data_IF_958261640611
#
_entry.id   IF_958261640611
#
_cell.length_a   1.000
_cell.length_b   1.000
_cell.length_c   1.000
_cell.angle_alpha   90.00
_cell.angle_beta   90.00
_cell.angle_gamma   90.00
#
_symmetry.space_group_name_H-M   'P 1'
#
loop_
_entity.id
_entity.type
_entity.pdbx_description
1 polymer ?
#
# COMPACT_ATOMS: atom_id res chain seq x y z
N UNK A 1 25.05 17.53 25.13
CA UNK A 1 25.21 16.33 25.35
C UNK A 1 26.72 16.16 25.28
N UNK A 2 27.26 16.79 23.35
CA UNK A 2 28.30 16.27 22.81
C UNK A 2 29.66 16.64 23.83
N UNK A 3 29.61 18.07 24.36
CA UNK A 3 30.53 18.15 25.82
C UNK A 3 30.78 17.85 26.71
N UNK A 4 29.65 17.20 27.03
CA UNK A 4 29.74 16.23 28.89
C UNK A 4 30.08 14.81 28.63
N UNK A 5 29.99 14.40 27.46
CA UNK A 5 30.67 13.36 27.54
C UNK A 5 32.01 12.98 26.80
N UNK A 6 32.73 14.01 26.25
CA UNK A 6 33.66 13.90 25.95
C UNK A 6 34.82 14.50 27.25
N UNK A 7 34.49 15.44 28.19
CA UNK A 7 34.59 15.50 29.86
C UNK A 7 34.73 14.15 30.52
N UNK A 8 33.38 13.48 30.46
CA UNK A 8 33.66 12.13 31.52
C UNK A 8 34.80 11.14 30.76
N UNK A 9 35.20 10.92 29.65
CA UNK A 9 35.94 10.56 29.04
C UNK A 9 37.59 10.69 29.30
N UNK A 10 37.85 11.86 28.98
CA UNK A 10 39.21 12.13 29.58
C UNK A 10 39.62 12.00 31.20
N UNK A 11 38.52 12.17 32.11
CA UNK A 11 39.14 12.10 33.60
C UNK A 11 38.82 10.41 34.22
N UNK A 12 38.50 9.60 33.16
CA UNK A 12 38.37 8.18 33.41
C UNK A 12 39.43 7.24 33.07
N UNK A 13 39.55 7.54 31.89
CA UNK A 13 40.13 6.31 30.83
C UNK A 13 41.96 7.06 30.80
N UNK A 14 42.18 8.37 30.85
CA UNK A 14 43.44 8.75 30.92
C UNK A 14 44.57 8.38 31.71
N UNK A 15 44.16 8.17 32.96
CA UNK A 15 45.43 8.10 34.07
C UNK A 15 45.50 6.66 33.87
N UNK A 16 45.06 5.78 33.31
CA UNK A 16 45.25 4.18 32.69
C UNK A 16 46.31 3.57 31.89
N UNK A 17 45.84 5.06 30.57
CA UNK A 17 47.19 4.45 29.52
C UNK A 17 48.09 5.46 29.71
N UNK A 18 48.67 6.30 30.51
CA UNK A 18 49.92 6.96 30.75
C UNK A 18 51.25 6.33 30.83
N UNK A 19 50.62 4.78 31.17
CA UNK A 19 52.21 3.96 31.60
C UNK A 19 52.28 3.15 30.41
N UNK A 20 51.41 2.64 29.48
CA UNK A 20 52.07 1.68 28.25
C UNK A 20 51.73 2.09 26.81
N UNK A 21 51.63 3.05 26.87
CA UNK A 21 51.34 3.10 25.22
C UNK A 21 51.92 4.66 24.41
N UNK A 22 52.62 4.77 23.59
CA UNK A 22 53.61 5.83 22.79
C UNK A 22 51.83 6.95 21.99
N UNK A 23 53.00 8.22 22.21
CA UNK A 23 51.69 8.96 21.79
C UNK A 23 51.07 9.12 20.67
N UNK A 24 51.79 8.48 19.33
CA UNK A 24 50.87 8.12 18.20
C UNK A 24 50.11 7.24 18.12
N UNK A 25 49.93 6.22 18.97
CA UNK A 25 48.88 4.73 19.53
C UNK A 25 47.36 5.42 20.19
N UNK A 26 47.98 6.42 21.25
CA UNK A 26 46.96 7.66 21.19
C UNK A 26 46.05 8.32 20.83
N UNK A 27 46.99 9.11 19.66
CA UNK A 27 46.24 9.95 18.46
C UNK A 27 45.32 8.71 18.03
N UNK A 28 45.75 8.11 17.43
CA UNK A 28 44.97 6.49 16.55
C UNK A 28 43.69 6.10 17.14
N UNK A 29 43.97 5.75 18.69
CA UNK A 29 42.72 5.34 19.32
C UNK A 29 41.41 6.51 19.48
N UNK A 30 41.90 7.89 20.10
CA UNK A 30 40.94 8.69 19.63
C UNK A 30 40.35 9.12 18.61
N UNK A 31 41.12 9.34 17.49
CA UNK A 31 40.23 9.28 16.60
C UNK A 31 39.53 8.05 15.51
N UNK A 32 39.79 7.19 16.03
CA UNK A 32 38.82 5.29 15.56
C UNK A 32 37.74 5.83 16.62
N UNK A 33 37.74 6.19 17.48
CA UNK A 33 36.43 6.42 18.89
C UNK A 33 35.72 7.69 17.83
N UNK A 34 36.27 8.95 17.69
CA UNK A 34 35.78 9.56 16.94
C UNK A 34 35.11 9.79 16.19
N UNK A 35 35.52 9.18 15.18
CA UNK A 35 35.04 8.27 13.54
C UNK A 35 33.66 7.53 14.01
N UNK A 36 34.27 6.22 14.62
CA UNK A 36 33.10 5.57 15.25
C UNK A 36 31.68 6.60 16.15
N UNK A 37 32.23 7.33 16.07
CA UNK A 37 30.98 8.16 17.46
C UNK A 37 30.31 8.78 16.22
N UNK A 38 30.70 9.68 15.56
CA UNK A 38 30.37 10.08 14.34
C UNK A 38 29.70 9.73 13.40
N UNK A 39 30.28 8.01 13.07
CA UNK A 39 29.73 7.23 12.04
C UNK A 39 28.18 7.03 13.12
N UNK A 40 27.94 6.95 14.40
CA UNK A 40 26.61 6.35 15.25
C UNK A 40 25.95 7.70 15.44
N UNK A 41 26.20 8.56 15.51
CA UNK A 41 25.62 9.78 15.30
C UNK A 41 24.79 10.40 14.55
N UNK A 42 25.46 9.99 12.77
CA UNK A 42 24.59 10.23 11.12
C UNK A 42 24.31 9.48 10.93
N UNK A 43 24.00 8.18 11.69
CA UNK A 43 23.36 6.86 12.03
C UNK A 43 22.08 6.41 12.43
N UNK A 44 22.21 7.35 13.68
CA UNK A 44 21.04 7.59 14.37
C UNK A 44 20.70 9.08 14.09
N UNK A 45 21.32 9.82 13.56
CA UNK A 45 20.18 11.26 12.74
C UNK A 45 19.16 10.83 11.29
N UNK A 46 20.13 9.93 10.68
CA UNK A 46 19.73 9.18 9.77
C UNK A 46 18.42 8.32 9.76
N UNK A 47 18.34 7.17 11.09
CA UNK A 47 17.18 6.73 12.09
C UNK A 47 15.91 7.68 12.40
N UNK A 48 16.65 8.75 12.44
CA UNK A 48 15.87 10.30 13.31
C UNK A 48 14.70 11.04 12.38
N UNK A 49 14.99 10.99 10.98
CA UNK A 49 14.50 11.92 9.90
C UNK A 49 13.43 11.11 9.64
N UNK A 50 12.37 12.04 10.94
CA UNK A 50 11.13 11.74 10.53
C UNK A 50 10.27 12.49 9.42
N UNK A 51 9.82 11.98 8.33
CA UNK A 51 8.74 11.92 7.24
C UNK A 51 8.44 13.89 6.93
N UNK A 52 8.75 14.48 6.63
CA UNK A 52 8.19 16.07 6.23
C UNK A 52 6.46 15.75 5.68
N UNK A 53 6.02 16.61 6.91
CA UNK A 53 4.97 16.36 6.76
C UNK A 53 3.52 17.54 6.41
N UNK A 54 4.51 19.02 6.46
CA UNK A 54 4.64 19.98 5.86
C UNK A 54 3.54 20.22 5.03
N UNK A 55 3.47 19.44 3.53
CA UNK A 55 2.60 19.77 2.65
C UNK A 55 1.22 18.64 2.83
N UNK A 56 1.61 17.92 4.54
CA UNK A 56 0.18 17.29 4.98
C UNK A 56 -0.95 18.78 5.63
N UNK A 57 -0.36 20.12 5.80
CA UNK A 57 -1.31 20.71 6.67
C UNK A 57 -2.34 20.90 6.62
N UNK A 58 -3.18 20.78 5.77
CA UNK A 58 -4.77 20.67 5.89
C UNK A 58 -5.27 19.30 6.26
N UNK A 59 -4.57 18.14 5.87
CA UNK A 59 -4.88 16.64 6.57
C UNK A 59 -4.57 17.01 8.36
N UNK A 60 -3.56 17.57 8.41
CA UNK A 60 -3.22 17.64 10.08
C UNK A 60 -4.53 18.29 10.55
N UNK A 61 -4.82 19.53 10.16
CA UNK A 61 -5.42 20.10 10.78
C UNK A 61 -7.21 19.65 11.06
N UNK A 62 -7.19 18.59 9.95
CA UNK A 62 -8.63 17.60 9.99
C UNK A 62 -8.94 16.22 10.62
N UNK A 63 -7.76 15.64 11.08
CA UNK A 63 -7.39 13.99 11.64
C UNK A 63 -6.57 14.79 13.31
N UNK A 64 -5.67 15.72 13.12
CA UNK A 64 -4.81 16.08 14.39
C UNK A 64 -3.34 15.34 13.48
N UNK A 65 -2.36 15.95 14.28
CA UNK A 65 -0.57 16.03 14.29
C UNK A 65 -0.08 14.50 14.66
N UNK A 66 -0.68 13.74 15.17
CA UNK A 66 -0.86 12.83 16.15
C UNK A 66 -0.93 11.61 15.28
N UNK A 67 -2.19 11.85 14.54
CA UNK A 67 -2.77 10.78 14.00
C UNK A 67 -2.29 10.79 12.70
N UNK A 68 -1.72 11.83 12.01
CA UNK A 68 -0.96 11.93 10.36
C UNK A 68 0.20 11.30 10.98
N UNK A 69 0.96 11.50 11.79
CA UNK A 69 2.00 10.88 12.23
C UNK A 69 2.36 9.51 12.71
N UNK A 70 0.86 8.81 12.98
CA UNK A 70 0.81 7.35 13.03
C UNK A 70 0.78 6.74 11.70
N UNK A 71 0.23 7.84 10.72
CA UNK A 71 0.05 7.16 9.65
C UNK A 71 1.40 7.06 8.54
N UNK A 72 2.41 7.65 9.02
CA UNK A 72 3.84 7.63 8.42
C UNK A 72 4.40 6.65 8.62
N UNK A 73 4.24 5.91 9.91
CA UNK A 73 4.46 4.75 10.41
C UNK A 73 3.98 3.45 9.69
N UNK A 74 2.78 3.32 9.07
CA UNK A 74 2.20 2.24 8.62
C UNK A 74 2.62 1.91 7.01
N UNK A 75 2.11 0.56 7.39
CA UNK A 75 2.82 0.22 5.79
C UNK A 75 1.19 -0.85 4.82
N UNK A 76 0.68 -0.10 3.85
CA UNK A 76 0.04 -0.30 3.18
C UNK A 76 0.05 -0.91 2.01
N UNK A 77 -0.32 -2.16 1.39
CA UNK A 77 -0.56 -3.30 0.57
C UNK A 77 -1.67 -2.59 -0.34
N UNK A 78 -1.19 -2.50 -1.99
CA UNK A 78 -2.15 -2.32 -3.33
C UNK A 78 -1.85 -3.53 -4.15
N UNK A 79 -2.95 -4.42 -4.32
CA UNK A 79 -3.04 -5.56 -5.20
C UNK A 79 -3.93 -5.02 -6.49
N UNK A 80 -3.41 -5.04 -7.63
CA UNK A 80 -4.34 -4.55 -8.64
C UNK A 80 -4.08 -3.11 -8.84
N UNK A 81 -3.59 -2.56 -10.29
CA UNK A 81 -3.25 -0.60 -10.46
C UNK A 81 -4.10 -0.87 -11.57
N UNK A 82 -5.31 -1.70 -11.57
CA UNK A 82 -6.35 -0.70 -12.73
C UNK A 82 -7.23 0.16 -12.40
N UNK A 83 -7.67 0.36 -12.90
CA UNK A 83 -9.46 1.39 -12.61
C UNK A 83 -9.64 1.64 -10.89
N UNK A 84 -9.42 0.46 -10.33
CA UNK A 84 -9.60 0.48 -8.88
C UNK A 84 -8.65 1.10 -7.82
N UNK A 85 -7.72 0.07 -7.72
CA UNK A 85 -6.29 -0.10 -7.22
C UNK A 85 -5.24 1.04 -7.56
N UNK A 86 -5.10 2.02 -8.62
CA UNK A 86 -4.03 2.96 -9.33
C UNK A 86 -5.02 4.55 -8.21
N UNK A 87 -6.28 4.22 -8.30
CA UNK A 87 -6.97 5.96 -7.91
C UNK A 87 -6.87 5.44 -6.12
N UNK A 88 -6.90 3.88 -5.46
CA UNK A 88 -6.66 3.94 -4.27
C UNK A 88 -4.85 3.92 -3.81
N UNK A 89 -4.23 3.45 -4.19
CA UNK A 89 -2.89 3.60 -3.98
C UNK A 89 -2.38 5.19 -3.78
N UNK A 90 -3.06 6.08 -5.03
CA UNK A 90 -2.98 7.71 -5.24
C UNK A 90 -3.74 8.44 -3.77
N UNK A 91 -4.74 7.86 -3.70
CA UNK A 91 -5.06 8.43 -2.10
C UNK A 91 -4.27 7.79 -0.86
N UNK A 92 -4.21 6.71 -1.16
CA UNK A 92 -3.53 6.10 0.17
C UNK A 92 -1.94 7.27 0.20
N UNK A 93 -1.44 7.53 -0.95
CA UNK A 93 -0.05 8.42 -0.66
C UNK A 93 -0.39 9.78 -0.31
N UNK A 94 -1.12 10.10 -0.65
CA UNK A 94 -1.16 11.65 -0.77
C UNK A 94 -1.88 11.81 0.75
N UNK A 95 -2.04 10.67 1.83
CA UNK A 95 -2.47 10.57 3.30
C UNK A 95 -1.56 10.62 3.75
N UNK A 96 -0.69 10.49 3.51
CA UNK A 96 1.17 10.53 4.33
C UNK A 96 1.75 9.21 5.02
N UNK A 97 0.97 8.21 4.39
CA UNK A 97 1.18 6.75 4.18
C UNK A 97 2.78 6.37 3.93
N UNK A 98 3.63 6.25 5.36
CA UNK A 98 5.52 6.23 5.30
C UNK A 98 5.83 4.79 3.95
N UNK A 99 5.13 3.81 4.24
CA UNK A 99 5.34 2.45 3.13
C UNK A 99 4.38 2.09 2.61
N UNK A 100 4.43 1.56 1.56
CA UNK A 100 3.88 0.91 0.33
C UNK A 100 4.08 -0.46 -0.43
N UNK A 101 3.55 -0.73 -0.67
CA UNK A 101 3.37 -2.06 -1.53
C UNK A 101 2.83 -2.19 -2.40
N UNK A 102 3.23 -2.08 -3.86
CA UNK A 102 2.42 -2.13 -5.07
C UNK A 102 2.25 -3.49 -6.06
N UNK A 103 1.14 -4.32 -6.60
CA UNK A 103 1.18 -5.04 -7.06
C UNK A 103 0.67 -5.17 -8.65
N UNK A 104 0.92 -5.09 -9.37
CA UNK A 104 0.36 -5.51 -10.55
C UNK A 104 1.64 -5.76 -11.92
N UNK A 105 1.01 -7.05 -12.46
CA UNK A 105 1.96 -7.82 -13.65
C UNK A 105 1.56 -7.06 -14.86
N UNK A 106 0.55 -6.46 -15.15
CA UNK A 106 -0.30 -5.75 -16.32
C UNK A 106 0.98 -4.83 -16.65
N UNK A 107 0.53 -4.04 -18.04
CA UNK A 107 0.88 -3.65 -19.08
C UNK A 107 -0.06 -2.62 -19.42
N UNK A 108 0.11 -1.48 -19.90
CA UNK A 108 -0.98 -0.56 -20.43
C UNK A 108 -1.84 -0.67 -21.81
N UNK A 109 -2.83 -1.39 -21.92
CA UNK A 109 -3.41 -1.84 -22.99
C UNK A 109 -4.52 -0.38 -23.68
N UNK A 110 -4.63 0.18 -24.55
CA UNK A 110 -5.68 1.20 -25.10
C UNK A 110 -6.85 1.17 -24.63
N UNK A 111 -7.45 0.34 -24.12
CA UNK A 111 -8.99 0.18 -23.69
C UNK A 111 -8.84 0.61 -22.70
N UNK A 112 -7.91 0.55 -21.57
CA UNK A 112 -7.73 1.02 -20.36
C UNK A 112 -7.90 2.50 -19.99
N UNK A 113 -7.68 3.34 -21.12
CA UNK A 113 -7.81 4.85 -21.01
C UNK A 113 -9.05 5.71 -20.66
N UNK A 114 -10.09 4.72 -20.55
CA UNK A 114 -11.16 5.41 -20.55
C UNK A 114 -11.13 5.45 -18.60
N UNK A 115 -10.43 3.98 -17.76
CA UNK A 115 -10.97 4.26 -16.23
C UNK A 115 -9.89 3.94 -15.63
N UNK A 116 -8.07 3.73 -16.18
CA UNK A 116 -7.45 3.29 -15.61
C UNK A 116 -6.43 4.70 -14.88
N UNK A 117 -6.31 5.05 -14.27
CA UNK A 117 -4.95 6.45 -13.61
C UNK A 117 -3.90 6.29 -14.83
N UNK A 118 -2.72 4.89 -15.16
CA UNK A 118 -1.71 4.78 -15.60
C UNK A 118 -2.02 4.87 -16.96
N UNK A 119 -3.04 4.69 -17.50
CA UNK A 119 -3.12 4.63 -19.35
C UNK A 119 -3.27 5.91 -19.63
N UNK A 120 -2.43 6.40 -20.57
CA UNK A 120 -2.52 7.57 -21.26
C UNK A 120 -2.50 6.69 -22.90
N UNK A 121 -2.46 8.06 -24.09
CA UNK A 121 -2.24 7.78 -24.95
C UNK A 121 -0.54 7.13 -25.29
N UNK A 122 0.04 8.05 -24.61
CA UNK A 122 1.61 8.03 -24.76
C UNK A 122 2.73 7.12 -24.20
N UNK A 123 1.86 5.65 -23.32
CA UNK A 123 2.33 4.63 -22.75
C UNK A 123 1.82 3.44 -23.11
N UNK A 124 1.23 3.21 -24.11
CA UNK A 124 0.92 2.01 -24.22
C UNK A 124 1.89 0.89 -24.23
N UNK A 125 1.93 -0.66 -23.64
CA UNK A 125 2.67 -1.25 -23.39
C UNK A 125 4.11 -1.08 -21.97
N UNK A 126 3.86 0.11 -21.56
CA UNK A 126 4.73 0.42 -20.55
C UNK A 126 3.78 -0.26 -19.05
N UNK A 127 4.56 -1.02 -18.29
CA UNK A 127 4.52 -1.58 -16.96
C UNK A 127 3.31 -0.67 -16.26
N UNK A 128 2.20 -1.00 -15.99
CA UNK A 128 1.33 -0.45 -14.40
C UNK A 128 2.02 -0.08 -13.30
N UNK A 129 2.87 -1.02 -12.76
CA UNK A 129 3.43 -0.86 -11.60
C UNK A 129 4.63 0.22 -11.86
N UNK A 130 5.18 0.22 -12.96
CA UNK A 130 6.14 1.38 -13.03
C UNK A 130 5.77 3.09 -13.30
N UNK A 131 4.84 3.06 -14.04
CA UNK A 131 3.98 4.43 -14.01
C UNK A 131 3.80 4.53 -12.95
N UNK A 132 2.95 3.93 -11.94
CA UNK A 132 2.13 4.26 -10.33
C UNK A 132 3.48 4.22 -9.22
N UNK A 133 4.54 3.43 -9.86
CA UNK A 133 5.92 4.08 -8.84
C UNK A 133 6.48 5.61 -9.18
N UNK A 134 6.62 6.16 -10.45
CA UNK A 134 7.01 7.48 -10.51
C UNK A 134 6.04 8.14 -9.99
N UNK A 135 4.84 8.44 -10.40
CA UNK A 135 3.84 9.22 -9.80
C UNK A 135 3.39 8.73 -8.71
N UNK A 136 3.55 7.66 -7.71
CA UNK A 136 3.10 8.17 -6.45
C UNK A 136 4.89 8.79 -5.57
N UNK A 137 5.84 8.46 -6.42
CA UNK A 137 6.86 9.21 -6.15
C UNK A 137 7.23 10.58 -6.15
N UNK A 138 6.45 11.21 -7.24
CA UNK A 138 6.05 12.22 -7.24
C UNK A 138 5.44 13.20 -6.26
N UNK A 139 4.39 12.38 -5.97
CA UNK A 139 3.31 12.72 -4.68
C UNK A 139 3.71 13.12 -3.68
N UNK A 140 4.71 11.95 -3.14
CA UNK A 140 5.44 11.58 -1.85
C UNK A 140 7.21 11.04 -1.78
N UNK A 141 7.16 11.66 -2.08
CA UNK A 141 9.18 11.63 -2.33
C UNK A 141 9.61 10.65 -1.32
N UNK A 142 9.43 10.62 0.05
CA UNK A 142 9.91 10.11 1.28
C UNK A 142 9.09 8.66 1.46
N UNK A 143 7.92 8.33 0.52
CA UNK A 143 7.43 6.84 0.64
C UNK A 143 8.16 6.14 0.58
N UNK A 144 8.22 5.18 1.06
CA UNK A 144 8.99 3.87 1.50
C UNK A 144 8.42 2.97 0.00
N UNK A 145 8.54 3.00 -1.02
CA UNK A 145 7.85 2.05 -2.24
C UNK A 145 8.38 0.56 -1.96
N UNK A 146 7.31 -0.15 -2.41
CA UNK A 146 8.09 -1.87 -2.66
C UNK A 146 7.01 -1.74 -4.02
N UNK A 147 7.90 -2.14 -5.08
CA UNK A 147 7.44 -1.82 -6.52
C UNK A 147 7.35 -3.73 -6.92
N UNK A 148 6.15 -4.88 -6.54
CA UNK A 148 5.84 -5.85 -7.73
C UNK A 148 5.51 -6.45 -9.16
N UNK A 149 5.98 -5.86 -9.99
CA UNK A 149 6.20 -6.01 -11.30
C UNK A 149 5.52 -7.91 -11.59
N UNK A 150 4.18 -8.49 -11.18
CA UNK A 150 3.59 -9.76 -11.07
C UNK A 150 3.03 -10.01 -11.51
N UNK A 151 2.04 -11.17 -11.53
CA UNK A 151 0.91 -11.58 -11.32
C UNK A 151 0.38 -12.40 -9.75
N UNK A 152 -0.45 -12.52 -9.60
CA UNK A 152 -0.53 -12.70 -8.09
C UNK A 152 -0.70 -14.58 -8.23
N UNK A 153 0.40 -14.66 -7.60
CA UNK A 153 0.60 -15.99 -7.47
C UNK A 153 0.93 -16.59 -5.84
N UNK A 154 0.14 -17.59 -5.51
CA UNK A 154 0.74 -18.02 -4.01
C UNK A 154 1.97 -17.63 -3.34
N UNK A 155 3.36 -18.22 -3.77
CA UNK A 155 4.64 -17.90 -3.35
C UNK A 155 4.54 -16.19 -2.86
N UNK A 156 4.18 -15.47 -4.13
CA UNK A 156 4.74 -13.66 -4.05
C UNK A 156 3.91 -13.51 -3.25
N UNK A 157 2.27 -14.08 -2.78
CA UNK A 157 1.56 -13.64 -2.19
C UNK A 157 2.08 -13.57 -0.61
N UNK A 158 2.47 -14.79 -0.15
CA UNK A 158 3.18 -15.62 1.07
C UNK A 158 4.44 -14.17 1.50
N UNK A 159 5.43 -14.53 0.66
CA UNK A 159 6.40 -13.40 0.95
C UNK A 159 6.25 -12.01 0.76
N UNK A 160 5.07 -10.96 0.56
CA UNK A 160 4.77 -9.98 0.32
C UNK A 160 3.76 -9.66 1.88
N UNK A 161 3.27 -10.77 2.03
CA UNK A 161 2.38 -10.92 3.51
C UNK A 161 3.50 -11.18 4.39
N UNK A 162 4.67 -11.88 4.34
CA UNK A 162 5.38 -12.10 5.51
C UNK A 162 6.48 -10.41 5.97
N UNK A 163 6.31 -9.53 4.68
CA UNK A 163 6.40 -7.92 4.89
C UNK A 163 5.62 -7.10 5.97
N UNK A 164 5.28 -7.92 6.82
CA UNK A 164 3.77 -7.48 8.00
C UNK A 164 2.82 -6.18 7.06
N UNK A 165 2.17 -6.00 6.07
CA UNK A 165 1.43 -4.87 6.17
C UNK A 165 0.53 -4.73 7.26
N UNK A 166 0.26 -3.06 7.36
CA UNK A 166 -0.58 -3.28 8.39
C UNK A 166 -2.17 -2.87 7.82
N UNK A 167 -2.15 -3.16 6.26
CA UNK A 167 -3.53 -3.24 5.88
C UNK A 167 -3.74 -3.37 4.50
N UNK A 168 -4.49 -4.23 3.64
CA UNK A 168 -4.59 -4.28 2.51
C UNK A 168 -5.63 -3.77 1.66
N UNK A 169 -5.47 -2.99 0.71
CA UNK A 169 -6.92 -3.48 -0.41
C UNK A 169 -5.93 -4.27 -1.74
N UNK A 170 -7.34 -4.83 -1.69
CA UNK A 170 -7.20 -6.00 -2.83
C UNK A 170 -8.01 -5.23 -4.08
N UNK A 171 -7.87 -4.73 -5.36
CA UNK A 171 -8.55 -4.64 -6.34
C UNK A 171 -8.25 -5.52 -7.99
N UNK A 172 -7.87 -6.94 -7.77
CA UNK A 172 -8.02 -7.71 -8.06
C UNK A 172 -9.16 -8.18 -8.90
N UNK A 173 -9.25 -7.89 -10.38
CA UNK A 173 -10.64 -8.00 -11.09
C UNK A 173 -11.14 -9.57 -11.98
N UNK A 174 -9.95 -10.32 -11.84
CA UNK A 174 -9.89 -11.82 -11.84
C UNK A 174 -10.23 -12.84 -10.42
N UNK A 175 -11.35 -13.79 -10.65
CA UNK A 175 -11.56 -14.87 -9.85
C UNK A 175 -10.53 -15.49 -8.74
N UNK A 176 -9.64 -16.11 -9.66
CA UNK A 176 -8.60 -17.28 -9.27
C UNK A 176 -7.40 -16.64 -8.35
N UNK A 177 -6.82 -15.71 -9.01
CA UNK A 177 -6.24 -14.73 -8.24
C UNK A 177 -6.46 -14.12 -7.17
N UNK A 178 -7.50 -13.79 -6.85
CA UNK A 178 -8.33 -12.71 -6.02
C UNK A 178 -8.62 -13.74 -5.19
N UNK A 179 -9.08 -15.08 -5.14
CA UNK A 179 -9.49 -16.04 -4.19
C UNK A 179 -8.36 -16.68 -3.61
N UNK A 180 -7.11 -16.65 -3.82
CA UNK A 180 -5.84 -16.81 -4.06
C UNK A 180 -5.30 -15.93 -2.82
N UNK A 181 -5.42 -14.65 -2.90
CA UNK A 181 -5.08 -13.66 -2.69
C UNK A 181 -5.72 -13.09 -0.89
N UNK A 182 -6.81 -13.58 -1.26
CA UNK A 182 -8.10 -13.46 -0.49
C UNK A 182 -8.28 -14.13 1.25
N UNK A 183 -7.69 -15.67 0.32
CA UNK A 183 -7.32 -16.75 1.27
C UNK A 183 -5.94 -17.14 2.28
N UNK A 184 -4.75 -16.30 1.19
CA UNK A 184 -4.02 -15.81 2.38
C UNK A 184 -3.69 -14.72 3.03
N UNK A 185 -4.26 -14.19 2.74
CA UNK A 185 -4.36 -12.99 3.26
C UNK A 185 -5.49 -12.96 5.14
N UNK A 186 -6.41 -13.69 4.63
CA UNK A 186 -7.37 -14.16 5.94
C UNK A 186 -6.92 -15.22 6.96
N UNK A 187 -5.83 -16.05 6.20
CA UNK A 187 -4.90 -16.82 7.28
C UNK A 187 -3.88 -16.36 8.41
N UNK A 188 -3.50 -15.06 7.09
CA UNK A 188 -2.36 -14.41 7.98
C UNK A 188 -3.35 -13.11 8.72
N UNK A 189 -3.91 -13.65 8.79
CA UNK A 189 -5.01 -12.37 10.11
C UNK A 189 -4.69 -10.70 9.69
N UNK A 190 -4.08 -10.09 8.37
CA UNK A 190 -4.26 -8.94 7.75
C UNK A 190 -5.88 -8.30 7.34
N UNK A 191 -5.36 -7.29 7.78
CA UNK A 191 -6.86 -5.92 7.39
C UNK A 191 -6.90 -5.94 5.94
N UNK A 192 -8.06 -6.49 5.64
CA UNK A 192 -7.91 -6.30 4.06
C UNK A 192 -9.68 -5.65 3.98
N UNK A 193 -9.08 -4.77 2.36
CA UNK A 193 -10.70 -4.08 1.99
C UNK A 193 -10.56 -4.84 0.74
N UNK A 194 -11.42 -5.24 0.15
CA UNK A 194 -11.56 -6.00 -1.20
C UNK A 194 -12.64 -5.33 -1.86
N UNK A 195 -12.11 -4.95 -3.09
CA UNK A 195 -12.82 -4.20 -4.22
C UNK A 195 -13.55 -5.52 -4.76
N UNK A 196 -15.23 -5.24 -5.12
CA UNK A 196 -16.08 -5.94 -5.76
C UNK A 196 -16.08 -5.49 -7.69
N UNK A 197 -17.15 -5.92 -7.60
CA UNK A 197 -16.92 -5.44 -9.71
C UNK A 197 -17.77 -3.78 -9.50
N UNK A 198 -16.53 -3.46 -10.20
CA UNK A 198 -17.16 -2.23 -10.53
C UNK A 198 -17.89 -1.85 -12.18
N UNK A 199 -17.65 -2.64 -12.99
CA UNK A 199 -18.47 -3.26 -14.38
C UNK A 199 -19.59 -2.74 -14.10
N UNK A 200 -20.70 -2.61 -15.16
CA UNK A 200 -22.05 -2.87 -15.69
C UNK A 200 -22.79 -1.73 -14.61
N UNK A 201 -22.42 -0.74 -14.27
CA UNK A 201 -22.65 -0.13 -13.41
C UNK A 201 -22.70 1.77 -13.28
N UNK A 202 -23.51 2.41 -13.00
CA UNK A 202 -23.40 3.76 -13.09
C UNK A 202 -23.45 4.72 -11.98
N UNK A 203 -24.32 4.56 -10.94
CA UNK A 203 -24.22 4.92 -9.06
C UNK A 203 -23.60 5.07 -8.61
N UNK A 204 -22.49 6.22 -8.40
CA UNK A 204 -21.53 6.15 -7.46
C UNK A 204 -21.96 5.98 -5.87
N UNK A 205 -23.23 6.55 -6.19
CA UNK A 205 -23.89 6.55 -4.56
C UNK A 205 -24.49 5.32 -4.37
N UNK A 206 -24.30 4.55 -4.76
CA UNK A 206 -25.24 2.96 -3.78
C UNK A 206 -23.75 2.60 -3.46
N UNK A 207 -22.62 2.92 -3.44
CA UNK A 207 -20.98 2.47 -2.51
C UNK A 207 -21.91 1.69 -1.79
N UNK A 208 -21.42 0.78 -0.98
CA UNK A 208 -21.30 0.40 0.34
C UNK A 208 -19.95 -0.40 0.74
N UNK A 209 -20.06 -0.11 2.26
CA UNK A 209 -18.58 -0.94 2.97
C UNK A 209 -19.86 -1.52 3.83
N UNK A 210 -18.98 -3.34 3.54
CA UNK A 210 -19.66 -3.96 4.85
C UNK A 210 -19.00 -5.26 4.28
N UNK A 211 -19.23 -6.36 5.13
CA UNK A 211 -18.41 -7.64 5.10
C UNK A 211 -19.14 -8.49 4.35
N UNK A 212 -18.58 -8.92 3.72
CA UNK A 212 -18.44 -9.72 2.23
C UNK A 212 -20.17 -10.53 2.02
N UNK A 213 -20.11 -11.34 3.62
CA UNK A 213 -21.56 -11.99 3.87
C UNK A 213 -22.83 -11.53 3.50
N UNK A 214 -22.56 -10.11 3.55
CA UNK A 214 -23.82 -8.88 3.56
C UNK A 214 -23.87 -8.58 2.11
N UNK A 215 -23.10 -8.80 0.99
CA UNK A 215 -23.37 -8.31 -0.40
C UNK A 215 -24.39 -8.77 -1.14
N UNK A 216 -25.07 -8.17 -2.07
CA UNK A 216 -26.29 -8.52 -3.05
C UNK A 216 -26.32 -7.93 -4.12
N UNK A 217 -27.14 -8.39 -5.44
CA UNK A 217 -27.07 -7.89 -6.41
C UNK A 217 -25.94 -7.87 -7.11
N UNK A 218 -24.50 -7.77 -6.43
CA UNK A 218 -23.58 -8.22 -7.64
C UNK A 218 -22.93 -9.44 -7.54
N UNK A 219 -23.11 -10.10 -8.88
CA UNK A 219 -22.68 -11.45 -9.36
C UNK A 219 -21.36 -11.62 -9.04
N UNK A 220 -20.29 -10.84 -9.35
CA UNK A 220 -18.42 -10.56 -8.89
C UNK A 220 -18.60 -11.31 -7.76
N UNK A 221 -19.09 -10.30 -6.37
CA UNK A 221 -19.31 -10.56 -4.96
C UNK A 221 -19.82 -12.05 -4.89
N UNK A 222 -21.04 -12.50 -5.68
CA UNK A 222 -21.73 -14.09 -5.48
C UNK A 222 -20.52 -14.92 -5.62
N UNK A 223 -19.94 -14.59 -6.88
CA UNK A 223 -18.74 -16.20 -6.84
C UNK A 223 -17.51 -15.76 -5.97
N UNK A 224 -17.33 -14.54 -5.64
CA UNK A 224 -16.16 -14.17 -4.70
C UNK A 224 -16.82 -15.26 -3.08
N UNK A 225 -17.57 -14.85 -2.75
CA UNK A 225 -18.40 -15.45 -1.94
C UNK A 225 -18.51 -17.29 -1.80
N UNK A 226 -18.83 -17.65 -3.26
CA UNK A 226 -19.05 -18.98 -3.62
C UNK A 226 -18.16 -19.81 -3.19
N UNK A 227 -16.89 -19.21 -3.90
CA UNK A 227 -15.34 -19.57 -3.72
C UNK A 227 -14.76 -19.45 -2.50
N UNK A 228 -14.87 -18.26 -1.98
CA UNK A 228 -13.80 -18.44 0.06
C UNK A 228 -14.93 -19.23 0.70
N UNK A 229 -16.02 -19.68 0.59
CA UNK A 229 -17.17 -21.03 1.33
C UNK A 229 -16.40 -22.16 0.89
N UNK A 230 -15.42 -22.63 -0.09
CA UNK A 230 -14.68 -23.90 -0.41
C UNK A 230 -13.36 -23.90 0.79
N UNK A 231 -13.28 -22.85 0.76
CA UNK A 231 -12.48 -22.40 1.99
C UNK A 231 -12.86 -22.43 3.30
N UNK A 232 -14.00 -22.43 3.67
CA UNK A 232 -14.21 -22.55 4.71
C UNK A 232 -14.71 -20.50 5.60
N UNK A 233 -14.22 -19.92 4.57
CA UNK A 233 -14.12 -18.22 4.55
C UNK A 233 -15.29 -17.98 4.80
N UNK A 234 -16.59 -17.43 5.35
CA UNK A 234 -17.56 -16.98 5.02
C UNK A 234 -18.41 -15.88 5.41
N UNK A 235 -17.33 -15.25 6.25
CA UNK A 235 -17.34 -13.72 6.75
C UNK A 235 -15.76 -12.97 7.43
N UNK A 236 -15.81 -12.19 7.51
CA UNK A 236 -14.28 -11.33 8.13
C UNK A 236 -13.76 -10.81 7.36
N UNK A 237 -14.37 -10.61 6.11
CA UNK A 237 -13.86 -9.66 4.71
C UNK A 237 -14.42 -8.78 4.28
N UNK A 238 -14.26 -7.25 4.58
CA UNK A 238 -14.59 -6.19 3.97
C UNK A 238 -14.68 -5.84 3.15
N UNK A 239 -15.18 -5.68 2.51
CA UNK A 239 -15.56 -5.08 0.96
C UNK A 239 -16.13 -3.89 0.65
N UNK A 240 -15.86 -3.39 -0.67
CA UNK A 240 -16.30 -2.13 -1.57
C UNK A 240 -17.33 -2.67 -2.33
N UNK A 241 -18.68 -2.47 -2.43
CA UNK A 241 -19.36 -2.98 -3.69
C UNK A 241 -20.68 -1.90 -3.95
N UNK A 242 -21.38 -2.49 -5.04
CA UNK A 242 -22.78 -1.12 -5.69
C UNK A 242 -23.48 -2.42 -5.18
N UNK A 243 -24.91 -2.25 -4.85
CA UNK A 243 -25.77 -3.18 -4.92
C UNK A 243 -27.04 -2.82 -6.28
N UNK A 244 -26.06 -2.00 -7.26
CA UNK A 244 -26.54 -2.39 -8.44
C UNK A 244 -27.18 -3.66 -9.48
N UNK A 245 -28.15 -3.26 -9.66
CA UNK A 245 -28.23 -4.46 -10.98
C UNK A 245 -27.61 -4.26 -12.19
N UNK A 246 -26.51 -4.84 -12.46
CA UNK A 246 -25.73 -4.77 -14.11
C UNK A 246 -26.52 -4.25 -14.71
N UNK A 247 -26.03 -3.91 -16.02
CA UNK A 247 -26.44 -3.66 -16.89
C UNK A 247 -25.97 -5.28 -17.94
N UNK A 248 -26.96 -5.90 -18.12
CA UNK A 248 -26.58 -7.36 -18.87
C UNK A 248 -26.09 -7.24 -20.21
N UNK A 249 -26.45 -5.97 -21.24
CA UNK A 249 -25.98 -5.75 -22.46
C UNK A 249 -24.54 -5.55 -23.14
N UNK A 250 -24.27 -4.98 -21.54
CA UNK A 250 -23.08 -4.46 -21.39
C UNK A 250 -21.52 -5.79 -21.25
N UNK A 251 -22.37 -6.82 -21.25
CA UNK A 251 -21.01 -7.71 -20.78
C UNK A 251 -20.60 -8.04 -22.47
N UNK A 252 -19.15 -8.37 -22.62
CA UNK A 252 -18.97 -9.09 -23.47
C UNK A 252 -17.68 -10.35 -22.86
N UNK A 253 -17.94 -11.32 -23.95
CA UNK A 253 -16.47 -12.51 -24.10
C UNK A 253 -15.23 -11.88 -24.33
N UNK A 254 -14.55 -12.53 -23.36
CA UNK A 254 -12.86 -11.74 -23.72
C UNK A 254 -12.44 -13.30 -24.18
N UNK A 255 -11.27 -13.69 -24.62
CA UNK A 255 -10.31 -14.69 -24.88
C UNK A 255 -9.52 -15.62 -23.78
N UNK A 256 -9.72 -15.09 -22.61
CA UNK A 256 -9.88 -15.74 -21.29
C UNK A 256 -8.59 -15.73 -21.02
N UNK A 257 -7.41 -14.83 -21.67
CA UNK A 257 -6.02 -14.67 -21.24
C UNK A 257 -6.54 -13.53 -20.06
N UNK A 258 -5.13 -14.00 -18.62
CA UNK A 258 -5.02 -13.18 -17.29
C UNK A 258 -6.18 -13.50 -16.07
N UNK A 259 -7.01 -15.01 -17.19
CA UNK A 259 -8.25 -15.86 -15.92
C UNK A 259 -9.23 -14.91 -16.00
N UNK A 260 -9.64 -14.04 -17.54
CA UNK A 260 -10.84 -13.05 -17.18
C UNK A 260 -11.56 -13.81 -18.45
N UNK A 261 -12.82 -14.72 -18.38
CA UNK A 261 -13.58 -15.08 -19.21
C UNK A 261 -14.63 -14.48 -19.67
N UNK A 262 -15.05 -13.07 -18.95
CA UNK A 262 -15.56 -12.20 -19.30
C UNK A 262 -15.47 -10.76 -18.84
N UNK A 263 -15.94 -9.75 -19.71
CA UNK A 263 -15.88 -8.11 -18.97
C UNK A 263 -16.98 -8.00 -19.46
N UNK A 264 -16.67 -6.92 -18.65
CA UNK A 264 -18.53 -5.68 -18.54
C UNK A 264 -18.20 -4.11 -18.54
N UNK A 265 -18.76 -3.58 -19.39
CA UNK A 265 -18.93 -2.08 -20.04
C UNK A 265 -18.13 -1.34 -18.75
N UNK A 266 -17.57 -0.37 -18.78
CA UNK A 266 -17.00 0.25 -17.43
C UNK A 266 -16.86 1.73 -17.34
N UNK A 267 -17.82 2.29 -17.19
CA UNK A 267 -17.79 4.27 -17.24
C UNK A 267 -16.61 4.64 -16.17
N UNK A 268 -15.75 5.64 -16.52
CA UNK A 268 -14.55 6.02 -16.27
C UNK A 268 -14.63 6.42 -14.97
N UNK A 269 -15.66 7.14 -14.36
CA UNK A 269 -15.60 7.74 -13.29
C UNK A 269 -15.55 6.37 -11.55
N UNK A 270 -16.69 5.34 -12.03
CA UNK A 270 -17.37 4.58 -11.16
C UNK A 270 -15.77 4.01 -10.42
N UNK A 271 -15.21 3.14 -11.25
CA UNK A 271 -13.72 2.48 -10.26
C UNK A 271 -12.98 3.00 -9.94
N UNK A 272 -12.85 4.73 -10.07
CA UNK A 272 -12.14 5.64 -9.53
C UNK A 272 -12.66 6.00 -7.95
N UNK A 273 -13.95 6.30 -8.20
CA UNK A 273 -15.02 6.09 -6.61
C UNK A 273 -15.09 5.12 -5.81
N UNK A 274 -14.83 3.77 -6.60
CA UNK A 274 -14.43 2.82 -5.62
C UNK A 274 -13.31 2.38 -5.05
N UNK A 275 -12.05 2.77 -5.22
CA UNK A 275 -10.77 2.91 -5.08
C UNK A 275 -10.96 4.06 -4.07
N UNK A 276 -11.32 5.42 -4.18
CA UNK A 276 -11.30 6.34 -3.32
C UNK A 276 -11.97 5.92 -2.14
N UNK A 277 -13.36 5.25 -1.81
CA UNK A 277 -13.67 4.48 -0.68
C UNK A 277 -13.37 3.42 -0.38
N UNK A 278 -12.71 2.60 -0.93
CA UNK A 278 -11.31 1.40 -0.27
C UNK A 278 -10.49 2.46 0.66
N UNK A 279 -9.75 3.52 -0.05
CA UNK A 279 -8.61 4.31 0.37
C UNK A 279 -9.58 4.87 1.80
N UNK A 280 -10.49 5.33 1.63
CA UNK A 280 -11.34 6.05 2.89
C UNK A 280 -11.27 5.55 4.17
N UNK A 281 -11.76 3.74 3.59
CA UNK A 281 -11.72 2.88 4.52
C UNK A 281 -10.53 2.55 5.78
N UNK A 282 -9.35 2.72 4.49
CA UNK A 282 -7.70 2.03 5.19
C UNK A 282 -7.23 2.88 5.94
N UNK A 283 -7.69 4.58 5.44
CA UNK A 283 -7.30 5.47 6.20
C UNK A 283 -7.69 5.31 7.66
N UNK A 284 -9.48 5.41 7.82
CA UNK A 284 -10.32 5.91 9.08
C UNK A 284 -9.84 5.02 9.69
N UNK A 285 -9.35 3.24 9.14
CA UNK A 285 -9.61 2.22 10.28
C UNK A 285 -7.77 2.50 10.87
N UNK A 286 -7.31 2.56 10.18
CA UNK A 286 -4.92 3.54 10.71
C UNK A 286 -5.65 4.25 11.67
N UNK A 287 -6.45 5.24 11.96
CA UNK A 287 -6.87 6.55 12.15
C UNK A 287 -7.50 6.19 13.44
N UNK A 288 -7.99 4.66 14.04
CA UNK A 288 -8.87 4.53 14.74
C UNK A 288 -10.15 4.84 14.70
N UNK A 289 -10.88 5.27 13.48
CA UNK A 289 -12.11 5.43 13.42
C UNK A 289 -12.98 4.28 12.92
N UNK A 290 -14.11 4.09 14.07
CA UNK A 290 -15.05 3.48 13.37
C UNK A 290 -16.26 3.42 12.18
N UNK A 291 -15.73 2.19 11.14
CA UNK A 291 -15.97 2.44 10.25
C UNK A 291 -17.43 1.16 10.27
#
# INVERSE_FOLDING_TARGET
LAHGIVFYFDDFLFPYLRSAIGLNLKFAIYNLIIFKFCSVVSLLEIINMEMDISWLSRTSLLIGEERLRSLTQKHVMVVGLGGVGSFAAEFIARSGIGKMTIIDGDVVDPTNRNRQLPALATNHGVSKALIMEERLKAINPELQLNVVKEFVNPEMVKQQLSYDPDYVIDAIDSLTPKITFLKLAYESKVKVVSSMGAGAKLDPTKLQVVDISKTFNCPFAQQVRKMLKQHEIRKGIKVVFSPENPIKESLMLTDGKNFKKSAYGTISYLPAVFGAVAASVVIRDLIGEKI
#
